data_IF_028335687503
#
_entry.id   IF_028335687503
#
_cell.length_a   1.000
_cell.length_b   1.000
_cell.length_c   1.000
_cell.angle_alpha   90.00
_cell.angle_beta   90.00
_cell.angle_gamma   90.00
#
_symmetry.space_group_name_H-M   'P 1'
#
loop_
_entity.id
_entity.type
_entity.pdbx_description
1 polymer ?
#
# COMPACT_ATOMS: atom_id res chain seq x y z
N UNK A 1 -14.27 13.87 4.55
CA UNK A 1 -15.57 14.32 3.96
C UNK A 1 -15.13 15.85 3.44
N UNK A 2 -16.31 16.51 2.67
CA UNK A 2 -16.45 17.44 2.24
C UNK A 2 -16.41 18.65 2.60
N UNK A 3 -15.74 20.19 2.54
CA UNK A 3 -15.63 21.17 3.77
C UNK A 3 -17.42 21.52 3.00
N UNK A 4 -18.62 21.85 3.57
CA UNK A 4 -19.89 22.67 3.29
C UNK A 4 -19.88 23.92 3.05
N UNK A 5 -19.56 24.23 3.89
CA UNK A 5 -19.75 25.60 5.13
C UNK A 5 -18.47 26.14 5.75
N UNK A 6 -17.61 26.94 5.83
CA UNK A 6 -16.95 27.98 6.18
C UNK A 6 -17.00 29.18 7.00
N UNK A 7 -18.16 29.14 8.46
CA UNK A 7 -18.33 30.29 9.34
C UNK A 7 -16.94 31.07 9.75
N UNK A 8 -17.19 31.67 10.57
CA UNK A 8 -16.63 32.21 11.21
C UNK A 8 -16.14 31.68 12.27
N UNK A 9 -16.48 31.05 13.15
CA UNK A 9 -16.11 30.18 14.56
C UNK A 9 -16.17 28.79 13.95
N UNK A 10 -16.32 27.96 12.93
CA UNK A 10 -16.52 27.13 12.78
C UNK A 10 -16.21 26.57 11.50
N UNK A 11 -16.53 25.18 10.82
CA UNK A 11 -16.53 24.91 9.44
C UNK A 11 -16.87 23.57 9.66
N UNK A 12 -17.79 23.77 8.44
CA UNK A 12 -18.53 22.40 8.51
C UNK A 12 -18.35 21.88 7.34
N UNK A 13 -18.53 20.04 7.51
CA UNK A 13 -17.86 19.43 6.83
C UNK A 13 -18.86 17.65 6.89
N UNK A 14 -19.86 17.60 5.28
CA UNK A 14 -20.25 16.82 5.04
C UNK A 14 -19.38 15.39 4.50
N UNK A 15 -20.49 14.56 5.71
CA UNK A 15 -19.57 12.94 5.92
C UNK A 15 -19.97 12.46 4.95
N UNK A 16 -18.97 11.11 4.49
CA UNK A 16 -19.73 10.35 3.37
C UNK A 16 -21.22 9.48 3.64
N UNK A 17 -21.22 9.45 5.28
CA UNK A 17 -22.42 8.96 5.41
C UNK A 17 -23.63 9.68 5.84
N UNK A 18 -23.42 11.07 5.05
CA UNK A 18 -24.56 12.10 4.93
C UNK A 18 -25.00 12.90 6.08
N UNK A 19 -23.81 12.83 7.14
CA UNK A 19 -24.11 13.91 8.56
C UNK A 19 -22.78 15.07 8.22
N UNK A 20 -23.60 15.95 9.22
CA UNK A 20 -22.46 17.27 9.26
C UNK A 20 -21.93 17.24 10.15
N UNK A 21 -20.08 16.94 10.42
CA UNK A 21 -19.70 17.34 11.18
C UNK A 21 -19.21 19.05 11.69
N UNK A 22 -19.39 19.97 12.89
CA UNK A 22 -19.21 20.86 12.94
C UNK A 22 -17.60 20.63 13.52
N UNK A 23 -16.91 21.69 13.57
CA UNK A 23 -15.09 21.34 13.54
C UNK A 23 -14.90 23.35 13.87
N UNK A 24 -14.55 23.53 15.45
CA UNK A 24 -14.26 24.79 15.69
C UNK A 24 -13.30 24.83 14.50
N UNK A 25 -12.76 26.53 13.76
CA UNK A 25 -11.69 26.86 13.25
C UNK A 25 -10.32 26.53 14.26
N UNK A 26 -10.93 27.18 15.70
CA UNK A 26 -9.77 26.79 16.20
C UNK A 26 -8.61 25.70 16.91
N UNK A 27 -9.81 24.57 16.48
CA UNK A 27 -9.05 23.18 16.70
C UNK A 27 -7.98 22.92 15.15
N UNK A 28 -8.59 23.53 13.89
CA UNK A 28 -8.20 23.33 12.67
C UNK A 28 -6.99 24.10 12.29
N UNK A 29 -7.14 25.51 13.07
CA UNK A 29 -5.71 26.01 13.28
C UNK A 29 -4.36 25.61 14.01
N UNK A 30 -5.16 24.48 15.36
CA UNK A 30 -4.09 24.31 16.17
C UNK A 30 -3.35 23.04 15.91
N UNK A 31 -4.22 22.09 15.09
CA UNK A 31 -3.47 20.93 14.69
C UNK A 31 -2.61 20.63 13.55
N UNK A 32 -2.22 19.73 13.13
CA UNK A 32 -0.97 19.28 12.32
C UNK A 32 -1.88 19.02 10.81
N UNK A 33 -1.83 20.34 9.89
CA UNK A 33 -2.46 20.64 8.70
C UNK A 33 -1.35 18.94 7.67
N UNK A 34 -1.53 18.55 6.91
CA UNK A 34 -1.15 18.00 6.09
C UNK A 34 -1.87 18.28 4.48
N UNK A 35 -0.88 18.51 3.71
CA UNK A 35 -1.96 19.17 2.47
C UNK A 35 -0.69 17.85 1.45
N UNK A 36 -1.82 16.91 0.50
CA UNK A 36 -1.11 16.10 -0.08
C UNK A 36 -1.30 16.41 -1.66
N UNK A 37 -1.41 17.50 -1.81
CA UNK A 37 -1.42 17.51 -3.17
C UNK A 37 -0.28 19.30 -3.19
N UNK A 38 0.40 19.71 -2.43
CA UNK A 38 0.81 21.44 -2.25
C UNK A 38 2.36 21.14 -3.44
N UNK A 39 2.74 19.67 -3.26
CA UNK A 39 4.00 19.61 -3.82
C UNK A 39 3.69 18.96 -5.15
N UNK A 40 2.97 18.08 -5.62
CA UNK A 40 2.56 17.52 -6.64
C UNK A 40 2.48 18.90 -8.12
N UNK A 41 3.48 18.95 -8.76
CA UNK A 41 3.41 20.23 -9.94
C UNK A 41 1.99 19.36 -10.97
N UNK A 42 1.92 18.07 -11.05
CA UNK A 42 1.26 17.14 -11.54
C UNK A 42 -0.57 16.98 -10.96
N UNK A 43 -0.32 17.42 -9.55
CA UNK A 43 -1.59 16.70 -9.42
C UNK A 43 -1.72 15.79 -8.27
N UNK A 44 -0.49 14.78 -8.77
CA UNK A 44 -0.70 13.36 -8.30
C UNK A 44 -0.48 13.28 -7.00
N UNK A 45 -0.78 12.16 -6.66
CA UNK A 45 -0.81 12.07 -4.81
C UNK A 45 -0.31 10.65 -4.51
N UNK A 46 0.99 10.56 -3.95
CA UNK A 46 1.27 9.32 -3.36
C UNK A 46 0.28 8.62 -2.53
N UNK A 47 0.52 7.03 -2.77
CA UNK A 47 -0.48 6.35 -1.97
C UNK A 47 0.72 5.25 -1.32
N UNK A 48 0.54 5.34 -0.67
CA UNK A 48 1.02 3.85 0.40
C UNK A 48 0.40 2.85 1.32
N UNK A 49 0.62 1.56 1.11
CA UNK A 49 -0.22 0.91 2.00
C UNK A 49 0.99 -0.53 2.48
N UNK A 50 1.02 -1.46 3.28
CA UNK A 50 1.46 -2.60 3.71
C UNK A 50 0.65 -3.73 3.69
N UNK A 51 1.92 -4.73 3.53
CA UNK A 51 1.00 -6.11 3.84
C UNK A 51 2.16 -7.05 4.93
N UNK A 52 1.95 -8.16 5.49
CA UNK A 52 2.68 -8.37 6.02
C UNK A 52 2.62 -9.62 5.70
N UNK A 53 3.48 -10.50 5.31
CA UNK A 53 4.69 -11.96 4.89
C UNK A 53 5.16 -13.13 5.62
N UNK A 54 5.05 -14.17 5.30
CA UNK A 54 5.47 -15.17 6.30
C UNK A 54 6.79 -15.04 5.87
N UNK A 55 7.81 -16.16 6.61
CA UNK A 55 8.95 -16.07 6.00
C UNK A 55 9.31 -17.04 5.02
N UNK A 56 8.14 -18.10 5.01
CA UNK A 56 7.77 -19.35 4.06
C UNK A 56 7.81 -18.79 2.55
N UNK A 57 7.75 -17.40 2.41
CA UNK A 57 7.79 -16.97 1.24
C UNK A 57 8.27 -15.97 0.55
N UNK A 58 9.41 -16.41 -1.05
CA UNK A 58 10.66 -15.48 -1.10
C UNK A 58 10.58 -14.29 -0.90
N UNK A 59 11.26 -13.18 -0.52
CA UNK A 59 10.88 -11.59 -0.46
C UNK A 59 11.30 -11.04 -2.05
N UNK A 60 11.48 -11.70 -2.72
CA UNK A 60 11.73 -11.43 -4.26
C UNK A 60 10.54 -11.52 -4.66
N UNK A 61 9.77 -12.97 -4.67
CA UNK A 61 8.33 -13.06 -5.23
C UNK A 61 7.55 -11.66 -4.77
N UNK A 62 7.61 -11.80 -3.54
CA UNK A 62 6.51 -10.38 -2.31
C UNK A 62 6.92 -9.42 -3.57
N UNK A 63 8.16 -9.02 -3.66
CA UNK A 63 8.35 -7.40 -4.55
C UNK A 63 7.59 -7.43 -5.93
N UNK A 64 7.69 -9.13 -6.33
CA UNK A 64 7.27 -8.67 -7.40
C UNK A 64 5.46 -9.26 -7.98
N UNK A 65 5.20 -9.57 -6.80
CA UNK A 65 4.09 -9.61 -6.64
C UNK A 65 3.25 -7.85 -6.65
N UNK A 66 4.04 -7.80 -5.62
CA UNK A 66 3.45 -5.82 -5.20
C UNK A 66 3.39 -5.41 -6.43
N UNK A 67 4.36 -5.30 -7.46
CA UNK A 67 4.77 -4.48 -8.37
C UNK A 67 3.65 -4.99 -9.49
N UNK A 68 3.33 -6.59 -9.83
CA UNK A 68 2.65 -7.02 -10.48
C UNK A 68 0.86 -6.25 -10.03
N UNK A 69 0.87 -5.85 -8.48
CA UNK A 69 -0.60 -5.97 -8.44
C UNK A 69 -0.42 -4.29 -8.59
N UNK A 70 0.24 -3.11 -8.69
CA UNK A 70 0.50 -1.84 -8.88
C UNK A 70 0.05 -1.57 -10.29
N UNK A 71 0.76 -2.55 -11.13
CA UNK A 71 0.59 -1.99 -12.77
C UNK A 71 -0.73 -2.65 -12.90
N UNK A 72 -1.37 -3.61 -12.41
CA UNK A 72 -2.71 -3.81 -12.76
C UNK A 72 -3.86 -3.10 -12.02
N UNK A 73 -3.64 -2.05 -11.07
CA UNK A 73 -4.68 -1.28 -10.57
C UNK A 73 -5.12 -0.23 -11.73
N UNK A 74 -6.35 0.18 -11.50
CA UNK A 74 -6.45 1.26 -12.33
C UNK A 74 -6.85 2.44 -11.54
N UNK A 75 -6.32 3.20 -12.39
CA UNK A 75 -5.72 5.00 -11.36
C UNK A 75 -4.69 4.92 -10.78
N UNK A 76 -3.36 4.24 -10.90
CA UNK A 76 -2.32 4.23 -10.17
C UNK A 76 -1.56 4.83 -11.78
N UNK A 77 -0.96 5.49 -11.92
CA UNK A 77 -0.02 6.10 -12.83
C UNK A 77 1.26 5.31 -13.29
N UNK A 78 1.19 4.61 -14.68
CA UNK A 78 2.17 3.37 -14.92
C UNK A 78 3.61 3.89 -15.31
N UNK A 79 3.25 5.24 -15.43
CA UNK A 79 4.90 5.83 -16.08
C UNK A 79 6.00 6.08 -14.44
N UNK A 80 5.44 6.19 -13.84
CA UNK A 80 6.20 6.53 -11.99
C UNK A 80 6.12 4.79 -11.95
N UNK A 81 7.84 4.57 -11.87
CA UNK A 81 7.64 2.77 -10.84
C UNK A 81 7.24 2.60 -9.73
N UNK A 82 6.47 1.62 -8.97
CA UNK A 82 6.21 1.87 -7.65
C UNK A 82 7.04 1.08 -7.15
N UNK A 83 7.16 1.18 -5.49
CA UNK A 83 8.68 1.58 -4.74
C UNK A 83 8.19 0.58 -3.55
N UNK A 84 8.80 -0.51 -3.49
CA UNK A 84 8.56 -1.57 -2.58
C UNK A 84 9.08 -1.91 -2.00
N UNK A 85 8.88 -1.55 -0.45
CA UNK A 85 10.20 -1.85 0.73
C UNK A 85 9.95 -2.37 2.15
N UNK A 86 10.78 -3.45 2.70
CA UNK A 86 10.51 -3.79 3.67
C UNK A 86 10.77 -2.73 4.83
N UNK A 87 9.87 -2.71 5.74
CA UNK A 87 10.04 -1.79 6.73
C UNK A 87 10.55 -2.34 8.01
N UNK A 88 10.25 -3.89 8.17
CA UNK A 88 10.67 -4.40 9.72
C UNK A 88 10.78 -6.28 9.05
N UNK A 89 11.51 -6.75 9.73
CA UNK A 89 11.74 -8.38 10.02
C UNK A 89 11.17 -8.36 11.75
N UNK A 90 10.27 -9.06 11.88
CA UNK A 90 9.29 -9.38 13.10
C UNK A 90 9.40 -10.87 13.14
N UNK A 91 9.10 -10.91 14.53
CA UNK A 91 8.66 -12.68 14.82
C UNK A 91 8.26 -13.75 14.13
N UNK A 92 7.03 -13.03 13.15
CA UNK A 92 6.30 -14.04 12.56
C UNK A 92 6.31 -13.90 10.81
N UNK A 93 6.87 -12.68 10.64
CA UNK A 93 6.41 -12.34 9.12
C UNK A 93 7.91 -11.17 9.32
N UNK A 94 7.86 -10.70 7.99
CA UNK A 94 7.99 -9.46 7.28
C UNK A 94 7.15 -8.70 6.56
N UNK A 95 7.46 -7.23 7.07
CA UNK A 95 6.42 -6.46 6.65
C UNK A 95 6.97 -5.34 5.57
N UNK A 96 6.10 -5.19 4.23
CA UNK A 96 6.78 -4.91 3.00
C UNK A 96 5.30 -3.54 3.09
N UNK A 97 5.81 -2.49 2.27
CA UNK A 97 5.16 -1.39 1.94
C UNK A 97 5.20 -1.30 0.49
N UNK A 98 4.43 -1.21 -0.39
CA UNK A 98 4.31 -0.67 -1.85
C UNK A 98 3.79 0.64 -1.54
N UNK A 99 4.79 1.43 -2.48
CA UNK A 99 4.28 3.29 -2.74
C UNK A 99 3.88 3.18 -3.91
N UNK A 100 2.90 4.05 -4.58
CA UNK A 100 2.01 3.88 -5.59
C UNK A 100 1.87 5.52 -5.58
N UNK A 101 2.08 5.87 -7.09
CA UNK A 101 1.93 7.64 -7.57
C UNK A 101 0.08 7.24 -8.16
N UNK A 102 -0.99 7.85 -7.54
CA UNK A 102 -2.05 8.17 -8.16
C UNK A 102 -2.51 9.11 -9.59
N UNK A 103 -3.21 8.99 -10.15
CA UNK A 103 -3.23 10.04 -11.13
C UNK A 103 -3.96 11.11 -10.35
N UNK A 104 -3.96 12.52 -11.10
CA UNK A 104 -5.03 13.46 -10.96
C UNK A 104 -5.76 13.06 -10.69
N UNK A 105 -7.20 12.26 -11.34
CA UNK A 105 -8.33 11.76 -12.03
C UNK A 105 -8.53 11.34 -10.52
N UNK A 106 -7.87 10.44 -9.93
CA UNK A 106 -7.59 9.33 -8.94
C UNK A 106 -7.73 9.39 -7.45
N UNK A 107 -9.35 9.24 -7.04
CA UNK A 107 -9.70 9.99 -5.53
C UNK A 107 -9.01 9.39 -5.01
N UNK A 108 -7.98 9.35 -3.65
CA UNK A 108 -7.28 8.56 -3.17
C UNK A 108 -8.27 7.55 -2.19
N UNK A 109 -9.21 7.45 -1.93
CA UNK A 109 -10.13 6.31 -0.96
C UNK A 109 -10.13 5.77 -2.54
N UNK A 110 -10.90 5.71 -3.46
CA UNK A 110 -11.40 4.55 -4.52
C UNK A 110 -9.97 4.40 -4.86
N UNK A 111 -8.31 5.02 -5.27
CA UNK A 111 -7.32 4.32 -5.28
C UNK A 111 -6.79 3.03 -4.96
N UNK A 112 -7.13 3.66 -3.40
CA UNK A 112 -6.44 3.05 -2.31
C UNK A 112 -7.45 1.40 -2.09
N UNK A 113 -8.51 1.37 -2.72
CA UNK A 113 -9.47 0.54 -2.72
C UNK A 113 -8.94 -0.37 -3.79
N UNK A 114 -9.17 -0.14 -4.74
CA UNK A 114 -9.11 -0.68 -5.97
C UNK A 114 -7.20 -1.23 -5.90
N UNK A 115 -6.46 -0.52 -5.25
CA UNK A 115 -5.05 -0.80 -4.94
C UNK A 115 -5.33 -2.47 -4.15
N UNK A 116 -5.38 -2.45 -2.96
CA UNK A 116 -6.08 -3.14 -2.14
C UNK A 116 -7.10 -4.60 -2.63
N UNK A 117 -7.88 -4.52 -3.35
CA UNK A 117 -8.09 -5.26 -4.32
C UNK A 117 -7.25 -5.91 -5.09
N UNK A 118 -6.37 -5.31 -6.28
CA UNK A 118 -5.31 -5.76 -6.58
C UNK A 118 -4.22 -6.67 -6.39
N UNK A 119 -3.85 -6.12 -4.90
CA UNK A 119 -3.03 -6.95 -4.04
C UNK A 119 -3.74 -8.58 -3.77
N UNK A 120 -4.87 -8.52 -3.20
CA UNK A 120 -5.68 -9.57 -2.80
C UNK A 120 -5.90 -10.76 -4.06
N UNK A 121 -6.18 -9.86 -4.90
CA UNK A 121 -6.16 -10.97 -6.72
C UNK A 121 -4.72 -11.56 -7.01
N UNK A 122 -3.69 -10.62 -6.76
CA UNK A 122 -2.66 -11.08 -7.30
C UNK A 122 -1.56 -11.99 -5.99
N UNK A 123 -2.34 -11.85 -4.77
CA UNK A 123 -1.47 -12.65 -4.18
C UNK A 123 -2.32 -14.29 -3.88
N UNK A 124 -3.40 -13.74 -4.16
CA UNK A 124 -4.22 -15.52 -4.42
C UNK A 124 -4.00 -16.17 -5.69
N UNK A 125 -3.77 -15.18 -6.86
CA UNK A 125 -3.70 -15.91 -7.76
C UNK A 125 -1.67 -16.68 -8.06
N UNK A 126 -1.15 -16.10 -7.22
CA UNK A 126 -0.20 -17.09 -7.09
C UNK A 126 0.61 -17.79 -5.66
N UNK A 127 -0.73 -18.17 -4.93
CA UNK A 127 -1.19 -19.00 -3.75
C UNK A 127 -0.09 -18.61 -2.50
N UNK A 128 -0.05 -17.07 -2.47
CA UNK A 128 0.87 -16.77 -1.25
C UNK A 128 -0.13 -15.86 -0.47
N UNK A 129 -0.02 -16.33 0.69
CA UNK A 129 -0.79 -15.79 1.81
C UNK A 129 -0.47 -14.73 2.38
N UNK A 130 -1.14 -13.80 2.67
CA UNK A 130 -1.43 -12.34 3.41
C UNK A 130 -1.70 -12.62 4.62
N UNK A 131 -0.54 -12.63 5.47
CA UNK A 131 -0.67 -13.25 6.56
C UNK A 131 -1.69 -12.43 7.85
N UNK A 132 -2.21 -12.59 8.78
CA UNK A 132 -2.52 -11.88 10.23
C UNK A 132 -1.26 -12.40 10.99
N UNK A 133 -0.97 -10.96 11.93
CA UNK A 133 0.14 -11.28 12.80
C UNK A 133 -0.45 -12.12 14.02
N UNK A 134 -1.19 -13.16 13.79
CA UNK A 134 -1.79 -14.33 15.03
C UNK A 134 -1.17 -15.36 14.94
N UNK A 135 0.08 -15.34 16.25
CA UNK A 135 1.05 -16.68 16.44
C UNK A 135 -0.08 -17.81 16.89
N UNK A 136 -0.15 -18.61 16.04
CA UNK A 136 -0.91 -20.32 16.37
C UNK A 136 -0.58 -21.35 16.85
N UNK A 137 0.90 -21.47 16.43
CA UNK A 137 2.15 -22.37 17.09
C UNK A 137 3.73 -22.29 16.37
N UNK A 138 4.30 -22.35 16.91
CA UNK A 138 5.57 -22.52 16.61
C UNK A 138 6.00 -23.59 15.54
N UNK A 139 6.26 -23.82 14.59
CA UNK A 139 6.51 -24.77 13.47
C UNK A 139 7.69 -25.93 14.44
N UNK A 140 7.68 -26.51 14.64
CA UNK A 140 9.02 -27.74 14.83
C UNK A 140 9.82 -27.57 13.84
N UNK A 141 9.82 -27.43 12.51
CA UNK A 141 10.81 -27.57 11.62
C UNK A 141 11.21 -25.70 11.59
N UNK A 142 12.76 -25.48 11.04
CA UNK A 142 12.65 -24.01 10.39
C UNK A 142 12.13 -23.58 9.41
N UNK A 143 11.42 -22.64 9.04
CA UNK A 143 10.56 -22.21 8.34
C UNK A 143 11.70 -21.47 7.51
N UNK A 144 12.31 -21.54 6.04
CA UNK A 144 13.32 -21.25 5.87
C UNK A 144 13.06 -21.64 3.75
N UNK A 145 13.08 -20.14 3.09
CA UNK A 145 12.96 -20.64 1.52
C UNK A 145 14.06 -20.98 0.86
N UNK A 146 14.15 -22.23 0.43
CA UNK A 146 15.60 -23.02 0.15
C UNK A 146 15.62 -22.19 -0.91
N UNK A 147 16.95 -22.59 -1.75
CA UNK A 147 17.87 -21.23 -2.69
C UNK A 147 17.57 -21.33 -4.10
N UNK A 148 16.51 -22.32 -4.38
CA UNK A 148 15.89 -22.54 -5.89
C UNK A 148 14.63 -21.97 -5.84
N UNK A 149 13.92 -21.81 -4.16
CA UNK A 149 12.96 -20.81 -4.81
C UNK A 149 12.81 -19.75 -4.55
N UNK A 150 14.10 -19.12 -4.88
CA UNK A 150 14.25 -17.44 -4.15
C UNK A 150 13.60 -16.77 -5.42
N UNK A 151 13.35 -17.43 -6.45
CA UNK A 151 13.04 -16.26 -7.74
C UNK A 151 11.95 -17.72 -8.05
N UNK A 152 10.68 -17.70 -7.31
CA UNK A 152 9.62 -18.20 -7.54
C UNK A 152 9.02 -17.08 -8.04
N UNK A 153 8.08 -17.53 -9.26
CA UNK A 153 7.17 -17.01 -9.58
C UNK A 153 6.31 -15.17 -9.36
N UNK A 154 6.66 -14.10 -9.46
CA UNK A 154 6.54 -14.22 -11.00
C UNK A 154 8.15 -13.20 -10.89
N UNK A 155 9.18 -13.70 -9.86
CA UNK A 155 10.13 -12.79 -9.50
C UNK A 155 11.12 -13.34 -11.04
N UNK A 156 12.22 -12.59 -10.96
CA UNK A 156 13.21 -13.14 -12.04
C UNK A 156 14.24 -13.03 -11.86
N UNK A 157 14.99 -14.42 -12.32
CA UNK A 157 16.45 -14.60 -11.75
C UNK A 157 17.29 -13.08 -12.26
N UNK A 158 17.90 -12.41 -12.08
CA UNK A 158 19.31 -11.55 -12.21
C UNK A 158 20.45 -12.42 -13.58
N UNK A 159 20.11 -11.74 -14.80
CA UNK A 159 20.98 -12.40 -15.72
C UNK A 159 22.36 -12.62 -15.44
N UNK A 160 22.92 -13.56 -15.33
CA UNK A 160 24.62 -13.02 -15.03
C UNK A 160 25.18 -12.38 -15.99
N UNK A 161 26.36 -11.43 -15.67
CA UNK A 161 26.88 -11.21 -16.68
C UNK A 161 27.95 -11.50 -17.45
N UNK A 162 27.89 -11.68 -18.96
CA UNK A 162 28.81 -12.36 -19.72
C UNK A 162 29.75 -11.89 -19.38
N UNK A 163 30.94 -13.41 -19.19
CA UNK A 163 32.37 -12.90 -19.24
C UNK A 163 33.18 -12.55 -20.32
#
# INVERSE_FOLDING_TARGET
GQVSEIGVLATKILTRENYIVTVPNAVVVGGKIINLSAESADGGVNLTTSVTIGYDTPWRQVHALLELAARRTSGVDQQIAPVVRKLGLLDWYTSYELQVRLLPTTKLPDGRNALHSSIIDVFNEFGVQIMSPNFVMQPKAAVVVPQEAWYAAPAVAPQEPEK
#
